data_IF_319456347983
#
_entry.id   IF_319456347983
#
_cell.length_a   1.000
_cell.length_b   1.000
_cell.length_c   1.000
_cell.angle_alpha   90.00
_cell.angle_beta   90.00
_cell.angle_gamma   90.00
#
_symmetry.space_group_name_H-M   'P 1'
#
loop_
_entity.id
_entity.type
_entity.pdbx_description
1 polymer ?
#
# COMPACT_ATOMS: atom_id res chain seq x y z
N UNK A 1 -12.33 23.31 -9.67
CA UNK A 1 -12.13 23.41 -8.80
C UNK A 1 -11.49 21.89 -8.28
N UNK A 2 -12.75 20.98 -8.09
CA UNK A 2 -12.52 19.56 -7.80
C UNK A 2 -11.31 18.55 -8.36
N UNK A 3 -11.79 18.70 -9.98
CA UNK A 3 -10.71 17.93 -10.68
C UNK A 3 -9.38 18.32 -9.99
N UNK A 4 -8.69 19.45 -9.92
CA UNK A 4 -7.23 19.71 -9.80
C UNK A 4 -7.08 18.81 -8.46
N UNK A 5 -7.82 18.93 -7.12
CA UNK A 5 -7.80 18.56 -6.07
C UNK A 5 -7.39 16.93 -5.84
N UNK A 6 -8.39 16.53 -7.10
CA UNK A 6 -8.45 14.82 -7.11
C UNK A 6 -6.82 14.45 -7.82
N UNK A 7 -6.50 15.44 -8.95
CA UNK A 7 -5.69 15.07 -9.06
C UNK A 7 -4.36 15.37 -8.11
N UNK A 8 -4.26 16.43 -7.85
CA UNK A 8 -2.98 16.51 -6.47
C UNK A 8 -3.21 15.36 -5.55
N UNK A 9 -4.33 14.83 -5.19
CA UNK A 9 -4.41 13.67 -4.30
C UNK A 9 -3.41 12.61 -4.66
N UNK A 10 -3.34 12.24 -6.21
CA UNK A 10 -2.82 11.35 -6.88
C UNK A 10 -1.28 11.58 -6.73
N UNK A 11 -1.16 12.97 -7.27
CA UNK A 11 0.65 13.80 -7.58
C UNK A 11 1.27 13.03 -6.06
N UNK A 12 0.48 13.34 -5.16
CA UNK A 12 1.39 13.73 -3.69
C UNK A 12 1.61 11.98 -3.38
N UNK A 13 0.81 11.19 -3.68
CA UNK A 13 1.86 10.01 -3.78
C UNK A 13 3.46 9.43 -4.36
N UNK A 14 3.38 10.15 -5.56
CA UNK A 14 4.91 10.51 -6.00
C UNK A 14 5.55 11.62 -4.98
N UNK A 15 5.33 11.98 -4.16
CA UNK A 15 6.02 12.54 -3.40
C UNK A 15 6.41 11.80 -2.08
N UNK A 16 4.81 11.29 -1.43
CA UNK A 16 5.06 10.43 -0.41
C UNK A 16 6.08 9.48 -0.18
N UNK A 17 5.80 8.68 -1.44
CA UNK A 17 6.34 7.34 -1.78
C UNK A 17 8.31 7.29 -1.56
N UNK A 18 8.94 8.28 -2.44
CA UNK A 18 10.04 8.01 -2.40
C UNK A 18 10.40 8.64 -0.98
N UNK A 19 9.78 9.32 -0.49
CA UNK A 19 10.35 9.86 1.02
C UNK A 19 10.16 8.36 2.12
N UNK A 20 8.95 7.95 2.08
CA UNK A 20 8.72 6.08 2.37
C UNK A 20 9.87 5.71 2.30
N UNK A 21 10.33 4.94 0.79
CA UNK A 21 11.27 4.61 0.34
C UNK A 21 12.36 4.80 1.07
N UNK A 22 12.99 6.94 1.20
CA UNK A 22 14.30 6.72 1.57
C UNK A 22 14.38 6.39 3.16
N UNK A 23 13.10 6.38 4.30
CA UNK A 23 12.51 6.16 5.84
C UNK A 23 13.04 4.53 5.77
N UNK A 24 11.98 4.02 5.17
CA UNK A 24 12.30 2.50 4.94
C UNK A 24 13.79 1.58 4.59
N UNK A 25 14.42 2.30 4.01
CA UNK A 25 15.56 2.00 3.53
C UNK A 25 16.86 2.49 4.80
N UNK A 26 16.91 3.21 5.18
CA UNK A 26 17.62 3.88 6.58
C UNK A 26 16.86 3.01 7.44
N UNK A 27 15.93 2.91 8.08
CA UNK A 27 15.11 2.40 9.11
C UNK A 27 15.44 0.97 9.46
N UNK A 28 14.76 0.01 8.28
CA UNK A 28 15.65 -1.21 7.84
C UNK A 28 16.98 -1.34 8.39
N UNK A 29 17.79 -0.70 7.20
CA UNK A 29 19.21 -1.07 7.92
C UNK A 29 19.85 -0.41 8.82
N UNK A 30 19.47 0.26 9.71
CA UNK A 30 19.74 0.14 11.36
C UNK A 30 18.95 -0.81 12.11
N UNK A 31 17.89 -1.09 11.55
CA UNK A 31 17.30 -2.46 12.10
C UNK A 31 18.10 -3.60 11.96
N UNK A 32 19.33 -3.70 10.88
CA UNK A 32 19.62 -4.59 10.56
C UNK A 32 19.12 -6.03 9.71
N UNK A 33 18.30 -5.80 9.23
CA UNK A 33 17.53 -6.37 8.05
C UNK A 33 18.49 -6.45 7.01
N UNK A 34 18.06 -7.77 6.32
CA UNK A 34 18.99 -8.81 5.31
C UNK A 34 18.96 -7.68 4.46
N UNK A 35 19.85 -7.80 3.42
CA UNK A 35 20.08 -6.49 2.54
C UNK A 35 18.93 -6.38 0.92
N UNK A 36 19.03 -8.42 0.91
CA UNK A 36 17.61 -8.81 -0.08
C UNK A 36 16.29 -8.15 0.30
N UNK A 37 16.45 -8.13 1.75
CA UNK A 37 14.59 -8.05 2.14
C UNK A 37 14.71 -6.73 2.03
N UNK A 38 15.41 -5.44 2.24
CA UNK A 38 15.06 -3.89 1.72
C UNK A 38 15.38 -3.59 0.58
N UNK A 39 15.77 -4.34 -0.10
CA UNK A 39 15.44 -4.76 -1.47
C UNK A 39 14.34 -5.10 -2.29
N UNK A 40 13.88 -5.55 -1.45
CA UNK A 40 12.03 -6.34 -2.04
C UNK A 40 11.00 -5.01 -1.28
N UNK A 41 11.55 -4.71 -0.36
CA UNK A 41 10.34 -3.54 0.15
C UNK A 41 10.55 -2.23 -0.49
N UNK A 42 12.00 -1.75 -0.93
CA UNK A 42 12.24 -1.28 -2.05
C UNK A 42 11.60 -1.28 -3.93
N UNK A 43 11.60 -2.39 -3.71
CA UNK A 43 10.89 -2.83 -5.33
C UNK A 43 9.61 -2.80 -5.19
N UNK A 44 8.67 -3.04 -3.95
CA UNK A 44 7.45 -3.48 -3.20
C UNK A 44 6.78 -1.71 -3.48
N UNK A 45 7.80 -0.90 -2.81
CA UNK A 45 7.00 0.49 -2.51
C UNK A 45 7.22 1.20 -4.15
N UNK A 46 8.28 1.37 -4.95
CA UNK A 46 8.59 1.69 -6.58
C UNK A 46 7.27 0.97 -7.35
N UNK A 47 6.79 -0.41 -7.36
CA UNK A 47 5.44 -0.83 -7.74
C UNK A 47 4.07 -0.26 -7.09
N UNK A 48 4.08 0.12 -6.27
CA UNK A 48 3.21 1.14 -5.68
C UNK A 48 2.89 2.14 -6.58
N UNK A 49 4.07 3.21 -6.75
CA UNK A 49 3.98 4.57 -7.75
C UNK A 49 3.76 3.76 -9.01
N UNK A 50 3.80 2.53 -9.36
CA UNK A 50 3.66 2.09 -10.75
C UNK A 50 2.09 1.55 -10.72
N UNK A 51 1.80 1.18 -9.77
CA UNK A 51 -0.05 1.38 -9.64
C UNK A 51 -0.73 2.67 -9.64
N UNK A 52 -0.15 3.50 -9.25
CA UNK A 52 -1.01 4.53 -9.03
C UNK A 52 -0.41 5.13 -10.53
N UNK A 53 0.33 5.01 -11.16
CA UNK A 53 0.38 5.82 -12.66
C UNK A 53 -0.72 5.09 -13.37
N UNK A 54 -0.92 3.42 -13.30
CA UNK A 54 -2.03 3.23 -13.98
C UNK A 54 -3.11 3.79 -13.83
N UNK A 55 -3.45 3.88 -12.50
CA UNK A 55 -4.96 4.34 -11.92
C UNK A 55 -4.81 6.07 -12.38
N UNK A 56 -4.06 7.07 -12.49
CA UNK A 56 -4.14 8.51 -12.81
C UNK A 56 -4.42 8.07 -14.53
N UNK A 57 -3.69 7.00 -15.15
CA UNK A 57 -4.32 6.97 -16.39
C UNK A 57 -5.11 6.73 -16.79
N UNK A 58 -5.97 5.66 -15.82
CA UNK A 58 -7.39 5.37 -16.16
C UNK A 58 -8.36 6.38 -15.54
N UNK A 59 -8.09 7.27 -14.40
CA UNK A 59 -8.78 8.65 -14.44
C UNK A 59 -8.81 9.22 -15.43
N UNK A 60 -7.77 9.81 -16.43
CA UNK A 60 -7.78 10.59 -17.31
C UNK A 60 -8.99 9.59 -18.43
N UNK A 61 -9.14 8.79 -18.87
CA UNK A 61 -9.76 8.37 -19.64
C UNK A 61 -10.86 8.77 -19.10
N UNK A 62 -11.50 8.59 -18.18
CA UNK A 62 -12.45 8.58 -17.65
C UNK A 62 -12.86 10.20 -16.54
N UNK A 63 -12.35 10.65 -17.12
CA UNK A 63 -12.39 12.25 -17.29
C UNK A 63 -12.54 12.46 -15.50
N UNK A 64 -11.43 11.86 -14.42
CA UNK A 64 -11.73 12.00 -12.85
C UNK A 64 -13.09 12.09 -12.29
N UNK A 65 -14.14 11.06 -13.28
CA UNK A 65 -15.02 10.33 -12.74
C UNK A 65 -14.63 9.23 -12.14
N UNK A 66 -14.99 8.52 -10.73
CA UNK A 66 -14.65 7.73 -10.30
C UNK A 66 -15.51 6.21 -10.63
N UNK A 67 -15.19 5.28 -11.72
CA UNK A 67 -15.86 4.06 -12.49
C UNK A 67 -15.28 2.83 -11.46
N UNK A 68 -16.11 1.78 -11.79
CA UNK A 68 -15.35 0.30 -11.29
C UNK A 68 -15.47 -0.41 -12.78
N UNK A 69 -14.39 -0.02 -13.69
CA UNK A 69 -14.67 -0.36 -15.11
C UNK A 69 -13.60 -1.11 -14.93
N UNK A 70 -13.91 -2.09 -16.14
CA UNK A 70 -12.63 -3.28 -16.48
C UNK A 70 -11.78 -2.78 -17.13
N UNK A 71 -10.80 -2.49 -16.96
CA UNK A 71 -9.99 -1.54 -18.38
C UNK A 71 -8.67 -2.50 -18.13
N UNK A 72 -7.54 -2.50 -19.29
CA UNK A 72 -6.45 -3.06 -19.01
C UNK A 72 -5.04 -1.83 -17.98
N UNK A 73 -5.98 -0.82 -17.74
CA UNK A 73 -4.91 0.26 -16.49
C UNK A 73 -6.09 -0.29 -15.65
N UNK A 74 -6.50 -0.46 -15.00
CA UNK A 74 -7.74 -1.04 -13.71
C UNK A 74 -6.79 -2.16 -13.45
N UNK A 75 -6.81 -3.09 -14.53
CA UNK A 75 -5.80 -4.43 -14.65
C UNK A 75 -4.42 -4.21 -13.74
N UNK A 76 -3.49 -3.33 -14.30
CA UNK A 76 -2.13 -2.59 -14.30
C UNK A 76 -1.98 -2.54 -12.66
N UNK A 77 -2.88 -1.79 -12.36
CA UNK A 77 -3.65 -0.97 -11.28
C UNK A 77 -3.66 -2.02 -9.66
N UNK A 78 -4.16 -3.33 -10.11
CA UNK A 78 -4.55 -4.24 -9.42
C UNK A 78 -2.97 -4.96 -9.02
N UNK A 79 -2.66 -5.50 -10.42
CA UNK A 79 -1.33 -6.70 -10.47
C UNK A 79 -0.05 -5.60 -9.74
N UNK A 80 -0.09 -4.67 -10.44
CA UNK A 80 1.21 -3.96 -9.08
C UNK A 80 0.87 -3.71 -8.39
N UNK A 81 -0.22 -3.29 -7.58
CA UNK A 81 -0.34 -3.11 -6.08
C UNK A 81 -0.38 -4.65 -5.64
N UNK A 82 -0.58 -5.47 -5.94
CA UNK A 82 -0.30 -6.76 -5.39
C UNK A 82 0.75 -7.31 -5.19
N UNK A 83 1.39 -6.74 -6.06
CA UNK A 83 3.02 -7.32 -6.36
C UNK A 83 3.93 -6.38 -5.40
N UNK A 84 3.37 -5.42 -5.17
CA UNK A 84 3.89 -4.04 -4.51
C UNK A 84 3.84 -4.80 -2.80
N UNK A 85 2.56 -5.16 -2.52
CA UNK A 85 2.23 -5.22 -0.86
C UNK A 85 2.83 -6.84 -0.89
N UNK A 86 2.97 -7.99 -1.81
CA UNK A 86 3.69 -9.24 -1.45
C UNK A 86 5.41 -8.67 -1.32
N UNK A 87 6.04 -7.87 -2.37
CA UNK A 87 7.22 -7.55 -2.28
C UNK A 87 7.12 -6.56 -0.83
N UNK A 88 6.63 -5.91 -0.27
CA UNK A 88 6.92 -5.09 0.67
C UNK A 88 6.49 -5.91 2.09
N UNK A 89 5.86 -6.64 1.80
CA UNK A 89 5.63 -7.87 3.19
C UNK A 89 6.88 -8.58 3.08
N UNK A 90 7.26 -9.33 2.47
CA UNK A 90 8.33 -10.07 2.40
C UNK A 90 9.51 -8.98 2.76
N UNK A 91 9.83 -7.91 2.14
CA UNK A 91 10.90 -7.43 3.02
C UNK A 91 11.26 -6.67 4.02
N UNK A 92 9.90 -6.68 5.35
CA UNK A 92 9.72 -6.79 6.30
C UNK A 92 10.37 -8.11 7.41
N UNK A 93 10.94 -8.78 6.46
CA UNK A 93 10.84 -10.15 6.73
C UNK A 93 12.91 -10.58 7.26
N UNK A 94 13.10 -10.47 8.81
CA UNK A 94 14.61 -11.07 9.03
C UNK A 94 14.65 -12.24 8.82
N UNK A 95 14.25 -12.98 9.17
CA UNK A 95 14.45 -14.58 9.02
C UNK A 95 13.76 -15.32 8.06
N UNK A 96 13.57 -15.91 6.73
CA UNK A 96 12.55 -16.96 6.10
C UNK A 96 12.86 -17.78 6.83
N UNK A 97 11.65 -18.11 7.29
CA UNK A 97 10.79 -19.14 7.81
C UNK A 97 9.81 -20.14 6.96
N UNK A 98 9.77 -21.05 7.36
CA UNK A 98 9.18 -22.14 6.73
C UNK A 98 7.57 -21.55 6.07
N UNK A 99 6.68 -20.82 7.05
CA UNK A 99 5.61 -20.28 7.24
C UNK A 99 6.13 -19.34 6.17
N UNK A 100 6.56 -18.50 6.15
CA UNK A 100 6.88 -16.97 5.02
C UNK A 100 7.28 -17.64 3.82
N UNK A 101 7.68 -18.87 3.86
CA UNK A 101 8.35 -19.27 2.28
C UNK A 101 6.93 -19.71 1.65
N UNK A 102 5.87 -20.29 2.41
CA UNK A 102 4.59 -20.99 1.92
C UNK A 102 3.50 -19.78 1.86
N UNK A 103 3.68 -18.72 2.84
CA UNK A 103 2.89 -17.66 2.41
C UNK A 103 3.51 -16.98 1.22
N UNK A 104 4.77 -16.95 0.46
CA UNK A 104 4.93 -16.24 -0.73
C UNK A 104 4.69 -17.12 -2.02
N UNK A 105 4.75 -18.21 -1.81
CA UNK A 105 4.48 -19.17 -2.62
C UNK A 105 2.24 -18.82 -3.13
N UNK A 106 1.84 -19.04 -2.05
CA UNK A 106 0.41 -18.56 -2.06
C UNK A 106 -0.06 -17.27 -2.28
N UNK A 107 0.81 -16.44 -2.35
CA UNK A 107 0.69 -14.86 -3.19
C UNK A 107 0.81 -14.82 -4.21
N UNK A 108 2.06 -15.13 -4.67
CA UNK A 108 2.51 -15.59 -6.12
C UNK A 108 1.31 -16.44 -7.03
N UNK A 109 0.81 -17.53 -6.16
CA UNK A 109 -0.23 -18.03 -7.35
C UNK A 109 -1.44 -17.25 -7.03
N UNK A 110 -1.37 -16.43 -6.31
CA UNK A 110 -3.27 -15.68 -6.20
C UNK A 110 -2.90 -14.40 -6.96
N UNK A 111 -1.74 -14.11 -7.80
CA UNK A 111 -1.41 -12.46 -8.41
C UNK A 111 -1.72 -13.72 -9.68
N UNK A 112 -1.57 -15.03 -9.95
CA UNK A 112 -1.85 -15.71 -10.81
C UNK A 112 -3.54 -15.62 -11.14
N UNK A 113 -4.03 -16.17 -10.35
CA UNK A 113 -5.58 -16.60 -9.62
C UNK A 113 -6.21 -15.19 -9.91
N UNK A 114 -5.36 -13.86 -9.56
CA UNK A 114 -6.37 -12.45 -9.66
C UNK A 114 -6.30 -12.27 -11.56
N UNK A 115 -4.70 -12.77 -11.85
CA UNK A 115 -4.72 -11.89 -13.26
C UNK A 115 -6.58 -13.30 -14.40
N UNK A 116 -5.94 -13.86 -14.02
CA UNK A 116 -7.11 -14.94 -15.12
C UNK A 116 -8.81 -14.38 -14.59
N UNK A 117 -8.66 -14.50 -13.31
CA UNK A 117 -10.28 -13.77 -12.63
C UNK A 117 -10.34 -12.39 -13.67
N UNK A 118 -9.48 -11.67 -13.18
CA UNK A 118 -9.55 -10.25 -13.92
C UNK A 118 -9.82 -10.73 -15.83
N UNK A 119 -8.96 -11.19 -16.50
CA UNK A 119 -9.84 -11.36 -17.94
C UNK A 119 -11.33 -11.98 -18.19
N UNK A 120 -11.60 -13.05 -16.86
CA UNK A 120 -12.33 -13.66 -17.40
C UNK A 120 -13.82 -12.46 -17.11
N UNK A 121 -13.52 -11.58 -15.75
CA UNK A 121 -14.35 -10.82 -15.29
C UNK A 121 -14.62 -9.66 -16.33
N UNK A 122 -13.89 -9.47 -17.39
CA UNK A 122 -13.69 -8.57 -18.23
C UNK A 122 -14.56 -9.13 -19.70
N UNK A 123 -14.03 -10.21 -19.60
CA UNK A 123 -15.17 -10.99 -21.32
C UNK A 123 -16.90 -11.63 -20.44
N UNK A 124 -16.89 -11.78 -19.02
CA UNK A 124 -18.46 -11.53 -18.99
C UNK A 124 -18.94 -10.17 -18.21
N UNK A 125 -18.18 -9.32 -18.18
CA UNK A 125 -18.58 -7.89 -17.54
C UNK A 125 -19.65 -8.18 -16.34
N UNK A 126 -18.59 -9.09 -15.59
CA UNK A 126 -18.98 -9.55 -14.27
C UNK A 126 -18.01 -8.77 -12.90
N UNK A 127 -18.45 -7.94 -12.60
CA UNK A 127 -17.94 -7.27 -11.52
C UNK A 127 -17.67 -7.62 -10.04
N UNK A 128 -18.44 -8.74 -10.29
CA UNK A 128 -18.10 -10.20 -8.71
C UNK A 128 -17.05 -10.62 -8.77
N UNK A 129 -16.53 -10.63 -10.34
CA UNK A 129 -15.14 -11.38 -10.70
C UNK A 129 -13.67 -10.51 -9.84
N UNK A 130 -13.96 -9.15 -8.98
CA UNK A 130 -13.52 -8.51 -8.65
C UNK A 130 -12.87 -8.82 -7.38
N UNK A 131 -14.09 -9.50 -6.70
CA UNK A 131 -14.45 -9.45 -5.08
C UNK A 131 -13.00 -10.42 -4.75
N UNK A 132 -12.80 -11.61 -5.27
CA UNK A 132 -11.38 -12.68 -4.89
C UNK A 132 -10.13 -12.04 -4.88
N UNK A 133 -10.28 -10.78 -6.10
CA UNK A 133 -8.93 -9.75 -5.98
C UNK A 133 -8.78 -8.71 -4.70
N UNK A 134 -9.78 -8.56 -4.10
CA UNK A 134 -10.16 -7.58 -3.10
C UNK A 134 -9.39 -8.54 -1.58
N UNK A 135 -10.20 -9.61 -1.86
CA UNK A 135 -10.18 -10.94 -0.55
C UNK A 135 -8.23 -10.56 -0.67
N UNK A 136 -8.00 -11.24 -1.62
CA UNK A 136 -6.47 -11.31 -1.69
C UNK A 136 -5.75 -9.97 -1.53
N UNK A 137 -5.70 -9.19 -1.75
CA UNK A 137 -5.22 -7.33 -1.29
C UNK A 137 -5.38 -7.84 -0.03
N UNK A 138 -6.63 -7.98 0.61
CA UNK A 138 -6.63 -7.63 2.12
C UNK A 138 -6.10 -8.65 2.60
N UNK A 139 -5.86 -10.14 2.34
CA UNK A 139 -5.09 -10.91 3.19
C UNK A 139 -3.66 -10.52 2.83
N UNK A 140 -3.01 -10.11 1.73
CA UNK A 140 -1.35 -9.70 2.04
C UNK A 140 -1.53 -8.61 2.83
N UNK A 141 -2.34 -7.61 2.68
CA UNK A 141 -2.25 -6.65 3.22
C UNK A 141 -2.50 -6.72 4.78
N UNK A 142 -2.87 -7.80 5.52
CA UNK A 142 -2.88 -8.31 6.75
C UNK A 142 -1.82 -9.04 7.28
N UNK A 143 -1.39 -9.70 6.28
CA UNK A 143 0.23 -10.18 6.68
C UNK A 143 1.29 -8.99 6.39
N UNK A 144 1.15 -8.13 5.62
CA UNK A 144 2.60 -7.14 6.02
C UNK A 144 2.04 -6.20 7.01
N UNK A 145 1.10 -5.77 7.42
CA UNK A 145 1.12 -5.48 8.62
C UNK A 145 1.40 -5.80 9.97
N UNK A 146 1.43 -7.83 9.90
CA UNK A 146 1.69 -8.41 10.77
C UNK A 146 3.37 -8.23 10.90
N UNK A 147 3.77 -8.67 9.74
CA UNK A 147 5.21 -9.02 9.68
C UNK A 147 5.72 -7.33 10.44
N UNK A 148 5.35 -6.07 10.09
CA UNK A 148 5.44 -4.83 10.74
C UNK A 148 5.35 -5.12 11.89
N UNK A 149 4.23 -5.51 12.50
CA UNK A 149 4.23 -5.59 13.75
C UNK A 149 5.32 -6.10 14.34
N UNK A 150 5.84 -7.28 14.14
CA UNK A 150 6.65 -8.39 14.01
C UNK A 150 8.18 -7.25 14.12
N UNK A 151 8.59 -6.83 13.19
CA UNK A 151 9.43 -6.21 13.22
C UNK A 151 9.68 -4.90 13.88
N UNK A 152 8.61 -3.91 14.08
CA UNK A 152 8.95 -2.98 14.80
C UNK A 152 8.45 -2.82 16.62
N UNK A 153 7.28 -4.10 16.90
CA UNK A 153 6.96 -4.29 18.11
C UNK A 153 6.27 -3.24 18.67
N UNK A 154 5.38 -2.36 17.62
CA UNK A 154 4.83 -1.37 18.22
C UNK A 154 3.26 -1.39 17.62
N UNK A 155 2.44 -1.03 18.91
CA UNK A 155 1.07 -1.65 18.75
C UNK A 155 0.63 -0.78 17.82
N UNK A 156 0.93 0.16 17.39
CA UNK A 156 0.09 1.63 16.44
C UNK A 156 0.22 0.95 15.26
N UNK A 157 0.78 -0.20 14.59
CA UNK A 157 0.81 -0.43 13.62
C UNK A 157 -0.52 -0.95 13.07
N UNK A 158 -1.69 -1.01 14.55
CA UNK A 158 -2.96 -1.25 14.07
C UNK A 158 -3.79 0.09 13.46
N UNK A 159 -2.78 0.99 13.52
CA UNK A 159 -3.33 2.56 12.71
C UNK A 159 -3.19 2.12 11.46
N UNK A 160 -2.43 1.58 10.68
CA UNK A 160 -2.00 1.32 8.87
C UNK A 160 -3.57 0.65 8.74
N UNK A 161 -3.68 -0.30 8.98
CA UNK A 161 -5.13 -1.30 8.29
C UNK A 161 -5.94 -0.14 8.69
N UNK A 162 -6.48 0.14 9.83
CA UNK A 162 -7.57 1.05 9.94
C UNK A 162 -7.63 2.08 9.32
N UNK A 163 -6.99 2.77 9.04
CA UNK A 163 -6.59 3.96 7.63
C UNK A 163 -6.71 3.52 6.27
N UNK A 164 -5.34 2.54 5.84
CA UNK A 164 -5.60 1.73 4.54
C UNK A 164 -6.54 0.88 3.66
N UNK A 165 -7.50 0.80 5.23
CA UNK A 165 -9.02 -0.91 4.61
C UNK A 165 -9.93 0.03 5.56
N UNK A 166 -9.77 0.22 6.53
CA UNK A 166 -11.33 0.65 7.30
C UNK A 166 -11.56 2.19 6.67
N UNK A 167 -10.72 2.93 6.76
CA UNK A 167 -11.26 4.41 6.64
C UNK A 167 -11.12 4.56 4.99
N UNK A 168 -10.50 3.95 4.30
CA UNK A 168 -10.42 3.80 2.40
C UNK A 168 -12.01 3.15 2.04
N UNK A 169 -12.44 1.86 2.67
CA UNK A 169 -13.74 1.01 2.30
C UNK A 169 -14.40 2.09 2.80
N UNK A 170 -14.43 2.58 3.79
CA UNK A 170 -15.96 3.87 4.44
C UNK A 170 -16.18 4.48 3.40
N UNK A 171 -15.36 4.95 2.55
CA UNK A 171 -15.07 6.33 0.84
C UNK A 171 -15.70 5.80 0.33
N UNK A 172 -15.19 4.08 -0.12
CA UNK A 172 -15.42 3.66 -1.62
C UNK A 172 -17.21 3.37 -1.40
N UNK A 173 -17.28 2.84 0.41
CA UNK A 173 -18.92 2.55 0.75
C UNK A 173 -20.07 4.25 0.33
N UNK A 174 -19.43 4.84 0.52
CA UNK A 174 -20.00 6.06 0.42
C UNK A 174 -20.30 6.72 -1.15
N UNK A 175 -18.83 6.20 -1.69
CA UNK A 175 -18.79 6.52 -3.05
C UNK A 175 -20.11 5.72 -3.80
N UNK A 176 -20.47 4.66 -3.48
CA UNK A 176 -21.60 3.68 -4.07
C UNK A 176 -22.25 3.69 -4.03
N UNK A 177 -22.49 4.60 -2.50
CA UNK A 177 -23.91 4.82 -2.19
C UNK A 177 -24.55 6.21 -2.56
N UNK A 178 -23.31 7.59 -2.28
CA UNK A 178 -23.80 8.78 -2.86
C UNK A 178 -23.02 9.72 -3.67
N UNK A 179 -22.23 8.61 -4.49
CA UNK A 179 -21.00 9.61 -5.47
C UNK A 179 -22.13 9.57 -6.95
N UNK A 180 -23.21 9.63 -6.93
CA UNK A 180 -24.05 9.73 -8.58
C UNK A 180 -23.68 11.81 -8.45
N UNK A 181 -23.30 12.38 -8.05
CA UNK A 181 -23.50 13.93 -7.91
C UNK A 181 -21.77 14.09 -7.93
N UNK A 182 -21.03 15.12 -9.08
CA UNK A 182 -19.70 15.51 -9.11
C UNK A 182 -18.78 15.94 -7.74
N UNK A 183 -19.79 16.67 -6.92
CA UNK A 183 -19.31 17.53 -5.76
C UNK A 183 -19.30 15.62 -4.38
N UNK A 184 -19.83 15.38 -4.37
CA UNK A 184 -19.98 14.15 -3.28
C UNK A 184 -18.35 12.59 -4.13
N UNK A 185 -19.00 12.89 -5.42
CA UNK A 185 -18.14 12.21 -5.86
C UNK A 185 -16.42 12.05 -5.90
N UNK A 186 -16.34 13.52 -6.04
CA UNK A 186 -14.89 14.04 -5.89
C UNK A 186 -14.54 14.22 -4.58
N UNK A 187 -15.44 14.57 -3.45
CA UNK A 187 -14.99 14.39 -2.06
C UNK A 187 -14.71 12.89 -1.66
N UNK A 188 -15.57 12.14 -1.77
CA UNK A 188 -15.28 10.93 -0.89
C UNK A 188 -14.02 9.98 -1.77
N UNK A 189 -13.96 10.42 -3.31
CA UNK A 189 -12.32 9.97 -3.56
C UNK A 189 -11.14 11.07 -2.92
N UNK A 190 -11.19 12.01 -2.89
CA UNK A 190 -10.06 12.86 -2.56
C UNK A 190 -10.30 12.08 -0.99
N UNK A 191 -11.11 12.02 -0.37
CA UNK A 191 -10.51 11.66 1.08
C UNK A 191 -10.74 10.17 1.25
N UNK A 192 -10.74 9.42 0.33
CA UNK A 192 -10.52 7.72 0.56
C UNK A 192 -8.97 7.49 0.20
N UNK A 193 -8.50 8.66 -0.80
CA UNK A 193 -6.83 8.72 -0.86
C UNK A 193 -5.89 9.57 -0.17
N UNK A 194 -6.74 10.32 0.28
CA UNK A 194 -5.81 11.51 1.50
C UNK A 194 -6.09 10.70 3.10
N UNK A 195 -7.28 10.44 3.51
CA UNK A 195 -7.48 9.96 4.80
C UNK A 195 -7.21 8.43 4.57
N UNK A 196 -7.27 7.59 3.53
CA UNK A 196 -7.33 6.48 3.81
C UNK A 196 -5.68 5.93 3.18
N UNK A 197 -5.26 5.96 2.13
CA UNK A 197 -4.17 5.49 1.09
C UNK A 197 -3.45 6.11 1.83
N UNK A 198 -2.99 7.08 1.50
CA UNK A 198 -1.75 8.29 1.78
C UNK A 198 -1.67 8.47 3.30
N UNK A 199 -2.77 8.46 4.44
CA UNK A 199 -2.41 8.83 5.89
C UNK A 199 -1.85 7.20 6.10
N UNK A 200 -2.32 6.30 5.82
CA UNK A 200 -1.87 4.87 6.53
C UNK A 200 -0.24 4.40 5.54
N UNK A 201 0.16 4.90 4.52
CA UNK A 201 1.31 4.45 3.96
C UNK A 201 2.52 5.78 5.00
N UNK A 202 2.20 7.14 5.20
CA UNK A 202 2.57 7.89 6.11
C UNK A 202 2.56 7.80 7.68
N UNK A 203 1.69 6.94 8.30
CA UNK A 203 1.53 6.24 9.17
C UNK A 203 2.64 5.08 9.50
N UNK A 204 2.72 4.18 8.41
CA UNK A 204 3.31 2.91 8.64
C UNK A 204 5.27 3.61 8.08
N UNK A 205 5.56 4.95 7.33
CA UNK A 205 6.69 5.21 7.09
C UNK A 205 7.20 5.67 8.89
N UNK A 206 6.09 6.64 9.06
CA UNK A 206 6.54 7.08 10.56
C UNK A 206 6.87 5.82 11.32
N UNK A 207 6.30 4.97 11.94
CA UNK A 207 6.96 4.08 12.64
C UNK A 207 8.06 3.27 12.28
N UNK A 208 8.46 3.56 10.83
CA UNK A 208 9.61 2.74 10.47
C UNK A 208 10.94 4.08 10.85
N UNK A 209 10.53 5.23 11.03
CA UNK A 209 11.43 6.29 11.37
C UNK A 209 11.61 6.37 12.52
N UNK A 210 10.51 6.29 13.23
CA UNK A 210 10.76 6.46 14.71
C UNK A 210 11.64 5.30 15.33
N UNK A 211 11.51 3.63 15.07
CA UNK A 211 11.70 2.53 15.44
C UNK A 211 13.17 3.00 14.89
N UNK A 212 13.13 2.62 13.75
CA UNK A 212 14.23 2.21 13.37
C UNK A 212 15.90 3.74 13.04
N UNK A 213 15.16 5.10 13.14
CA UNK A 213 15.76 6.01 13.01
C UNK A 213 16.52 6.44 14.11
N UNK A 214 15.11 7.24 14.77
CA UNK A 214 15.33 8.48 15.90
C UNK A 214 15.95 7.33 16.93
N UNK A 215 15.01 6.13 17.62
CA UNK A 215 15.28 5.84 18.48
C UNK A 215 17.19 5.21 18.18
N UNK A 216 17.47 4.83 17.43
CA UNK A 216 18.52 4.26 17.00
C UNK A 216 19.58 4.79 17.57
N UNK A 217 19.49 6.36 16.72
CA UNK A 217 20.53 7.19 16.92
C UNK A 217 20.40 7.84 18.52
N UNK A 218 19.25 7.77 19.22
CA UNK A 218 19.42 7.97 21.03
C UNK A 218 20.62 6.90 21.43
N UNK A 219 20.14 5.76 21.18
CA UNK A 219 21.10 4.86 21.18
C UNK A 219 22.54 4.74 21.06
N UNK A 220 22.53 5.28 19.90
CA UNK A 220 24.16 5.24 19.78
C UNK A 220 24.55 6.07 20.56
N UNK A 221 23.85 7.54 20.73
CA UNK A 221 24.57 8.75 21.25
C UNK A 221 24.99 8.29 22.94
N UNK A 222 24.11 7.73 23.13
CA UNK A 222 23.94 7.33 25.00
C UNK A 222 24.86 5.83 24.88
N UNK A 223 25.60 5.15 23.84
CA UNK A 223 26.82 4.11 24.22
C UNK A 223 28.17 5.25 23.71
N UNK A 224 28.08 6.75 23.32
CA UNK A 224 29.50 7.20 23.41
C UNK A 224 29.40 8.13 24.59
N UNK A 225 28.65 8.54 25.61
CA UNK A 225 28.28 9.59 26.44
C UNK A 225 29.62 8.44 27.27
N UNK A 226 30.23 9.45 28.26
CA UNK A 226 31.03 8.79 29.27
C UNK A 226 30.49 8.41 30.37
N UNK A 227 30.28 7.28 31.28
CA UNK A 227 29.81 7.13 32.58
C UNK A 227 30.46 8.46 33.46
N UNK A 228 29.55 9.14 33.52
CA UNK A 228 29.99 10.30 34.84
C UNK A 228 29.65 9.75 36.51
#
# INVERSE_FOLDING_TARGET
SWKLALIITHIITFALIPLAMNIFYRGLKNLKVPAKSIFASQLGLAFIMVAIAAEIGWHVTQGWYYTNEFTMLNFMFYFFLISAFVLWSDGLVEDKTATSKFLNIVFALGLLVASILYEVGYEHKEDSFKIPIYILLTLIFAVLTYRGYKLLDDWKIIFVPFFSVGVNLTFVFLLQHYGQGKTLNALFHILHDLLGTETGVAIFAWLVYHKGIAQFKTREQSKLAPDN
#
